data_IF_641448894401
#
_entry.id   IF_641448894401
#
_cell.length_a   1.000
_cell.length_b   1.000
_cell.length_c   1.000
_cell.angle_alpha   90.00
_cell.angle_beta   90.00
_cell.angle_gamma   90.00
#
_symmetry.space_group_name_H-M   'P 1'
#
loop_
_entity.id
_entity.type
_entity.pdbx_description
1 polymer ?
#
# COMPACT_ATOMS: atom_id res chain seq x y z
N UNK A 1 -80.61 10.70 18.64
CA UNK A 1 -79.77 9.67 18.53
C UNK A 1 -80.46 8.22 17.97
N UNK A 2 -79.13 8.07 17.00
CA UNK A 2 -78.50 6.93 16.93
C UNK A 2 -78.74 5.85 16.43
N UNK A 3 -78.72 5.49 15.47
CA UNK A 3 -78.45 4.28 14.35
C UNK A 3 -77.03 4.08 14.08
N UNK A 4 -76.36 2.71 14.62
CA UNK A 4 -74.81 2.01 14.21
C UNK A 4 -75.64 1.25 13.12
N UNK A 5 -74.47 0.58 12.17
CA UNK A 5 -73.59 -0.59 11.92
C UNK A 5 -74.33 -0.54 10.41
N UNK A 6 -72.84 -0.80 9.88
CA UNK A 6 -72.10 -1.61 8.88
C UNK A 6 -72.24 -2.94 8.15
N UNK A 7 -72.96 -2.86 6.75
CA UNK A 7 -72.34 -4.53 6.49
C UNK A 7 -72.34 -3.96 4.99
N UNK A 8 -70.78 -4.22 4.86
CA UNK A 8 -69.97 -5.20 3.94
C UNK A 8 -70.07 -5.40 2.67
N UNK A 9 -69.51 -4.48 1.79
CA UNK A 9 -69.39 -4.90 0.41
C UNK A 9 -68.18 -5.01 -0.20
N UNK A 10 -67.74 -6.19 -1.17
CA UNK A 10 -66.38 -6.57 -1.73
C UNK A 10 -65.60 -5.34 -2.46
N UNK A 11 -64.07 -5.48 -2.16
CA UNK A 11 -63.84 -4.94 -2.99
C UNK A 11 -62.77 -5.78 -3.84
N UNK A 12 -62.47 -5.32 -5.10
CA UNK A 12 -61.70 -6.36 -5.95
C UNK A 12 -60.41 -5.89 -6.29
N UNK A 13 -59.57 -7.09 -6.43
CA UNK A 13 -58.25 -7.35 -6.68
C UNK A 13 -57.95 -6.65 -8.00
N UNK A 14 -56.89 -5.34 -7.73
CA UNK A 14 -55.92 -4.66 -8.75
C UNK A 14 -54.59 -5.24 -8.75
N UNK A 15 -54.01 -5.41 -10.03
CA UNK A 15 -52.59 -6.39 -9.96
C UNK A 15 -51.48 -4.97 -9.75
N UNK A 16 -49.88 -5.55 -8.95
CA UNK A 16 -49.02 -4.73 -9.13
C UNK A 16 -48.54 -4.56 -10.34
N UNK A 17 -47.83 -3.12 -10.16
CA UNK A 17 -47.05 -2.95 -11.41
C UNK A 17 -46.18 -1.54 -10.76
N UNK A 18 -45.12 -1.32 -10.69
CA UNK A 18 -44.42 -0.46 -10.34
C UNK A 18 -43.77 0.12 -11.38
N UNK A 19 -44.04 1.46 -11.98
CA UNK A 19 -43.09 2.05 -13.18
C UNK A 19 -41.90 2.73 -12.58
N UNK A 20 -40.41 2.29 -13.21
CA UNK A 20 -39.30 2.04 -12.86
C UNK A 20 -38.97 3.48 -13.46
N UNK A 21 -38.77 4.59 -12.43
CA UNK A 21 -37.86 5.86 -13.17
C UNK A 21 -36.55 6.21 -12.78
N UNK A 22 -35.64 6.05 -13.58
CA UNK A 22 -34.14 6.81 -12.84
C UNK A 22 -34.23 8.24 -12.87
N UNK A 23 -33.83 8.54 -12.17
CA UNK A 23 -34.06 10.08 -11.09
C UNK A 23 -32.23 10.13 -11.62
N UNK A 24 -31.96 11.45 -12.46
CA UNK A 24 -31.15 11.66 -13.00
C UNK A 24 -30.74 12.82 -12.02
N UNK A 25 -29.85 12.86 -10.90
CA UNK A 25 -29.52 14.51 -10.18
C UNK A 25 -28.67 15.06 -11.26
N UNK A 26 -29.00 16.52 -11.41
CA UNK A 26 -28.03 17.51 -12.33
C UNK A 26 -27.80 18.44 -10.87
N UNK A 27 -26.68 18.91 -11.01
CA UNK A 27 -26.25 19.55 -9.76
C UNK A 27 -25.99 20.93 -10.80
N UNK A 28 -26.86 21.84 -11.07
CA UNK A 28 -26.18 23.54 -11.20
C UNK A 28 -25.02 23.98 -10.60
N UNK A 29 -23.99 24.06 -10.97
CA UNK A 29 -23.33 25.53 -11.22
C UNK A 29 -22.00 25.32 -11.38
N UNK A 30 -21.69 26.40 -12.82
CA UNK A 30 -20.05 26.29 -13.26
C UNK A 30 -19.54 26.90 -11.73
N UNK A 31 -18.09 26.84 -11.80
CA UNK A 31 -17.30 27.78 -10.97
C UNK A 31 -16.27 27.20 -11.57
N UNK A 32 -15.84 28.47 -12.62
CA UNK A 32 -14.55 28.93 -12.95
C UNK A 32 -13.20 29.08 -11.96
N UNK A 33 -11.83 28.72 -11.62
CA UNK A 33 -10.77 29.03 -11.27
C UNK A 33 -10.24 28.43 -9.90
N UNK A 34 -9.24 27.86 -10.29
CA UNK A 34 -8.16 27.65 -9.92
C UNK A 34 -7.91 27.03 -8.47
N UNK A 35 -6.78 26.12 -8.49
CA UNK A 35 -5.86 25.76 -7.10
C UNK A 35 -5.29 24.43 -7.92
N UNK A 36 -4.67 24.68 -8.91
CA UNK A 36 -2.92 24.39 -8.18
C UNK A 36 -2.42 23.32 -6.98
N UNK A 37 -3.04 22.43 -7.72
CA UNK A 37 -2.23 21.16 -6.61
C UNK A 37 -1.94 20.03 -8.23
N UNK A 38 -2.25 20.24 -9.37
CA UNK A 38 -1.57 19.62 -10.07
C UNK A 38 0.15 19.81 -10.57
N UNK A 39 0.79 20.01 -10.15
CA UNK A 39 1.90 20.30 -10.73
C UNK A 39 2.84 19.33 -10.19
N UNK A 40 3.48 18.60 -11.19
CA UNK A 40 4.57 18.03 -11.22
C UNK A 40 5.00 17.38 -9.90
N UNK A 41 4.55 16.11 -9.51
CA UNK A 41 6.07 15.00 -8.98
C UNK A 41 5.46 14.06 -9.27
N UNK A 42 5.63 13.50 -10.40
CA UNK A 42 5.90 11.96 -10.73
C UNK A 42 6.75 11.52 -9.78
N UNK A 43 5.63 10.74 -8.52
CA UNK A 43 6.67 10.09 -7.68
C UNK A 43 7.48 8.96 -8.44
N UNK A 44 8.82 9.10 -8.05
CA UNK A 44 9.67 8.09 -8.90
C UNK A 44 8.85 6.70 -8.90
N UNK A 45 9.10 6.31 -10.31
CA UNK A 45 8.32 5.38 -10.76
C UNK A 45 8.65 3.96 -10.11
N UNK A 46 7.69 4.03 -9.08
CA UNK A 46 7.45 1.90 -9.02
C UNK A 46 7.51 1.00 -9.83
N UNK A 47 7.80 0.23 -10.34
CA UNK A 47 7.54 -0.39 -10.76
C UNK A 47 6.57 -0.79 -11.53
N UNK A 48 5.73 -0.63 -12.50
CA UNK A 48 4.32 -0.59 -12.99
C UNK A 48 3.75 -1.14 -12.10
N UNK A 49 3.81 -2.47 -11.94
CA UNK A 49 2.44 -3.86 -11.56
C UNK A 49 2.54 -3.55 -10.22
N UNK A 50 3.45 -2.99 -9.24
CA UNK A 50 3.03 -3.36 -7.96
C UNK A 50 1.45 -3.23 -7.07
N UNK A 51 0.88 -4.22 -6.51
CA UNK A 51 -0.58 -4.16 -6.31
C UNK A 51 -0.81 -2.96 -4.86
N UNK A 52 -1.78 -2.10 -5.11
CA UNK A 52 -1.71 -0.93 -4.02
C UNK A 52 -3.03 -1.68 -3.43
N UNK A 53 -3.28 -1.46 -2.03
CA UNK A 53 -2.17 -1.32 -0.94
C UNK A 53 -0.72 -2.50 -0.75
N UNK A 54 0.46 -1.72 -0.94
CA UNK A 54 1.72 -2.33 -0.39
C UNK A 54 1.17 -3.17 0.81
N UNK A 55 1.93 -4.57 0.96
CA UNK A 55 1.75 -5.03 2.52
C UNK A 55 2.87 -4.32 3.55
N UNK A 56 2.30 -4.19 4.76
CA UNK A 56 3.58 -3.74 5.67
C UNK A 56 3.80 -4.57 6.23
N UNK A 57 4.89 -4.76 7.50
CA UNK A 57 4.88 -5.24 8.57
C UNK A 57 3.97 -5.47 9.30
N UNK A 58 2.73 -4.40 9.66
CA UNK A 58 1.45 -4.95 10.39
C UNK A 58 0.51 -5.45 9.41
N UNK A 59 0.37 -5.20 8.32
CA UNK A 59 -0.56 -5.41 7.60
C UNK A 59 -0.40 -7.03 6.58
N UNK A 60 0.57 -7.17 6.80
CA UNK A 60 1.11 -8.42 6.18
C UNK A 60 0.00 -9.48 6.99
N UNK A 61 -0.42 -11.02 6.41
CA UNK A 61 -1.07 -11.77 7.35
C UNK A 61 -0.13 -12.47 8.15
N UNK A 62 -0.31 -13.42 9.41
CA UNK A 62 0.38 -14.15 9.80
C UNK A 62 1.09 -15.41 9.53
N UNK A 63 0.40 -16.10 8.64
CA UNK A 63 1.00 -17.12 7.65
C UNK A 63 1.80 -16.28 6.43
N UNK A 64 1.87 -15.56 5.77
CA UNK A 64 2.56 -14.95 5.39
C UNK A 64 4.32 -14.79 5.87
N UNK A 65 3.88 -13.94 6.88
CA UNK A 65 5.16 -13.82 8.11
C UNK A 65 5.54 -15.00 8.70
N UNK A 66 5.09 -15.81 8.97
CA UNK A 66 5.61 -16.67 9.55
C UNK A 66 6.23 -18.09 8.64
N UNK A 67 5.96 -17.89 7.24
CA UNK A 67 6.63 -18.53 6.27
C UNK A 67 7.87 -17.79 5.56
N UNK A 68 7.59 -16.82 5.87
CA UNK A 68 9.23 -15.57 5.65
C UNK A 68 10.20 -15.91 6.31
N UNK A 69 9.68 -15.88 7.76
CA UNK A 69 10.77 -15.79 8.41
C UNK A 69 11.51 -17.41 9.15
N UNK A 70 10.83 -18.97 8.42
CA UNK A 70 11.43 -19.63 8.27
C UNK A 70 11.62 -19.78 6.71
N UNK A 71 11.95 -19.01 6.37
CA UNK A 71 12.60 -18.92 5.05
C UNK A 71 14.04 -18.59 5.08
N UNK A 72 14.62 -18.94 3.75
CA UNK A 72 16.27 -18.28 3.33
C UNK A 72 16.80 -16.94 3.88
N UNK A 73 17.53 -16.98 4.18
CA UNK A 73 17.88 -15.07 4.27
C UNK A 73 18.63 -15.31 3.14
N UNK A 74 18.64 -14.23 2.10
CA UNK A 74 19.43 -13.23 1.24
C UNK A 74 20.13 -12.49 1.75
N UNK A 75 21.33 -12.33 0.66
CA UNK A 75 22.31 -10.70 0.59
C UNK A 75 21.56 -10.30 -0.41
N UNK A 76 21.90 -8.35 -0.58
CA UNK A 76 21.90 -7.82 -1.08
C UNK A 76 22.38 -6.22 -0.76
N UNK A 77 22.47 -5.18 -2.05
CA UNK A 77 22.60 -4.26 -1.50
C UNK A 77 21.30 -2.72 -1.78
N UNK A 78 21.43 -2.43 -1.01
CA UNK A 78 19.89 -1.24 -1.16
C UNK A 78 20.14 0.12 -2.31
N UNK A 79 19.81 -0.29 -3.19
CA UNK A 79 19.43 0.50 -4.50
C UNK A 79 19.04 1.75 -4.66
N UNK A 80 18.25 2.00 -3.94
CA UNK A 80 17.13 3.86 -3.90
C UNK A 80 16.49 3.22 -2.25
N UNK A 81 16.48 3.75 -1.58
CA UNK A 81 15.38 4.27 -0.42
C UNK A 81 15.38 5.64 0.24
N UNK A 82 13.75 5.66 0.22
CA UNK A 82 13.58 7.56 0.21
C UNK A 82 12.44 7.03 1.71
N UNK A 83 13.37 7.62 2.70
CA UNK A 83 12.81 7.78 4.16
C UNK A 83 11.03 9.00 4.04
N UNK A 84 11.22 9.65 2.85
CA UNK A 84 10.17 10.45 2.90
C UNK A 84 8.50 9.54 2.47
N UNK A 85 8.96 8.85 1.77
CA UNK A 85 7.95 8.13 1.12
C UNK A 85 7.68 6.39 1.78
N UNK A 86 9.19 6.43 2.40
CA UNK A 86 8.78 4.79 3.26
C UNK A 86 8.65 3.87 2.59
N UNK A 87 9.66 3.87 1.82
CA UNK A 87 10.47 2.39 0.95
C UNK A 87 11.38 2.52 -0.04
N UNK A 88 11.70 1.44 -0.48
CA UNK A 88 13.12 1.94 -2.06
C UNK A 88 13.42 0.27 -2.19
N UNK A 89 14.03 -0.01 -2.80
CA UNK A 89 14.67 -1.25 -3.85
C UNK A 89 15.86 -1.89 -3.15
N UNK A 90 15.82 -2.98 -2.97
CA UNK A 90 17.32 -4.00 -2.69
C UNK A 90 17.32 -4.67 -3.84
N UNK A 91 18.80 -4.97 -4.72
CA UNK A 91 19.30 -5.44 -5.62
C UNK A 91 19.64 -6.66 -4.92
N UNK A 92 19.16 -7.77 -5.15
CA UNK A 92 19.90 -8.77 -5.21
C UNK A 92 21.34 -9.33 -5.23
N UNK A 93 22.02 -9.96 -4.18
CA UNK A 93 23.64 -9.95 -4.74
C UNK A 93 23.33 -11.61 -5.73
N UNK A 94 22.58 -12.07 -5.73
CA UNK A 94 22.33 -13.04 -7.27
C UNK A 94 21.77 -13.11 -8.50
N UNK A 95 22.22 -11.69 -8.58
CA UNK A 95 21.23 -10.78 -9.72
C UNK A 95 19.62 -11.25 -9.94
N UNK A 96 18.86 -10.72 -10.61
CA UNK A 96 17.45 -10.78 -10.72
C UNK A 96 16.67 -9.11 -10.78
N UNK A 97 15.41 -9.51 -10.58
CA UNK A 97 14.45 -8.44 -10.34
C UNK A 97 15.15 -7.35 -8.89
N UNK A 98 14.92 -5.78 -9.02
CA UNK A 98 15.06 -5.32 -7.71
C UNK A 98 13.66 -5.90 -6.47
N UNK A 99 14.03 -5.66 -5.39
CA UNK A 99 13.27 -6.07 -4.22
C UNK A 99 12.42 -4.99 -3.75
N UNK A 100 11.17 -4.73 -3.75
CA UNK A 100 10.38 -3.67 -3.10
C UNK A 100 11.00 -4.43 -1.54
N UNK A 101 11.21 -3.16 -0.54
CA UNK A 101 11.07 -2.77 0.56
C UNK A 101 10.68 -1.65 0.89
N UNK A 102 9.85 -1.93 2.30
CA UNK A 102 9.15 -1.20 3.19
C UNK A 102 9.55 -0.31 4.44
N UNK A 103 9.73 0.59 4.74
CA UNK A 103 10.41 1.08 5.83
C UNK A 103 9.80 0.08 7.19
N UNK A 104 8.95 0.02 7.11
CA UNK A 104 8.16 -1.28 8.84
C UNK A 104 9.06 -2.29 8.36
N UNK A 105 9.53 -2.61 7.49
CA UNK A 105 10.42 -4.06 7.22
C UNK A 105 11.80 -4.24 7.85
N UNK A 106 12.50 -2.61 7.83
CA UNK A 106 13.69 -2.67 8.32
C UNK A 106 13.90 -2.30 9.39
N UNK A 107 14.96 -3.25 9.81
CA UNK A 107 14.89 -3.71 11.61
C UNK A 107 16.73 -2.72 11.69
N UNK A 108 16.95 -1.98 12.75
CA UNK A 108 17.83 -1.18 13.13
C UNK A 108 17.76 0.08 13.18
N UNK A 109 18.73 0.93 13.93
CA UNK A 109 18.84 2.44 14.10
C UNK A 109 18.92 3.25 12.70
N UNK A 110 20.18 2.70 11.23
CA UNK A 110 19.95 3.25 10.53
C UNK A 110 19.14 3.39 9.24
N UNK A 111 19.07 4.53 8.84
CA UNK A 111 18.32 4.51 7.57
C UNK A 111 19.11 4.01 6.39
N UNK A 112 18.33 3.41 5.39
CA UNK A 112 19.51 2.27 4.43
C UNK A 112 19.21 3.66 3.42
N UNK A 113 20.73 3.80 2.97
CA UNK A 113 21.17 4.62 1.45
C UNK A 113 21.85 3.51 0.48
N UNK A 114 22.07 4.46 -0.70
CA UNK A 114 22.42 3.90 -1.41
C UNK A 114 23.74 3.06 -1.20
N UNK A 115 24.25 1.82 -1.60
CA UNK A 115 25.37 1.42 -1.70
C UNK A 115 24.83 0.12 -0.47
N UNK A 116 24.25 0.05 0.78
CA UNK A 116 24.60 -0.69 1.79
C UNK A 116 23.87 -1.83 1.75
N UNK A 117 25.02 -2.57 2.21
CA UNK A 117 25.00 -4.23 2.21
C UNK A 117 23.96 -4.51 3.24
N UNK A 118 23.27 -5.70 2.96
CA UNK A 118 22.15 -5.90 3.89
C UNK A 118 21.79 -7.49 3.46
N UNK A 119 21.00 -7.59 4.51
CA UNK A 119 20.46 -9.40 4.50
C UNK A 119 19.08 -9.41 4.96
N UNK A 120 18.09 -9.63 4.06
CA UNK A 120 16.84 -9.80 4.10
C UNK A 120 16.34 -11.17 3.51
N UNK A 121 15.18 -11.34 4.04
CA UNK A 121 14.23 -12.89 3.68
C UNK A 121 13.15 -12.44 2.40
N UNK A 122 12.37 -13.08 2.25
CA UNK A 122 11.38 -12.60 1.05
C UNK A 122 10.59 -13.20 1.32
N UNK A 123 9.46 -12.40 1.02
CA UNK A 123 7.77 -12.65 1.24
C UNK A 123 7.24 -12.18 -0.29
N UNK A 124 6.24 -13.50 -1.07
CA UNK A 124 5.81 -13.15 -2.51
C UNK A 124 4.47 -11.95 -1.20
N UNK A 125 3.98 -11.03 -2.31
CA UNK A 125 2.94 -10.45 -2.12
C UNK A 125 1.74 -10.93 -2.67
N UNK A 126 0.85 -11.13 -1.79
CA UNK A 126 -0.63 -11.47 -2.01
C UNK A 126 -1.57 -10.25 -2.91
N UNK A 127 -2.77 -10.82 -4.06
CA UNK A 127 -3.07 -11.59 -4.02
C UNK A 127 -2.25 -12.54 -5.12
N UNK A 128 -1.52 -12.08 -6.20
CA UNK A 128 -1.51 -12.58 -6.99
C UNK A 128 0.02 -13.24 -6.82
N UNK A 129 0.79 -12.92 -6.04
CA UNK A 129 2.29 -13.40 -5.80
C UNK A 129 3.58 -13.41 -6.69
N UNK A 130 3.13 -12.57 -7.34
CA UNK A 130 4.33 -12.15 -8.41
C UNK A 130 5.39 -11.06 -8.28
N UNK A 131 5.45 -10.41 -7.61
CA UNK A 131 5.90 -9.71 -6.96
C UNK A 131 6.81 -9.87 -5.30
N UNK A 132 8.20 -10.11 -5.28
CA UNK A 132 8.51 -10.40 -4.20
C UNK A 132 8.53 -9.33 -3.21
N UNK A 133 8.66 -8.67 -1.28
CA UNK A 133 8.93 -8.56 -0.79
C UNK A 133 9.90 -8.42 0.12
N UNK A 134 11.21 -7.34 0.45
CA UNK A 134 11.91 -8.02 1.18
C UNK A 134 11.30 -7.64 2.64
N UNK A 135 11.59 -8.48 3.43
CA UNK A 135 11.64 -8.70 5.10
C UNK A 135 12.57 -8.73 5.90
N UNK A 136 12.14 -8.46 7.44
CA UNK A 136 13.23 -8.61 7.99
C UNK A 136 14.89 -8.06 7.88
N UNK A 137 14.93 -7.09 7.10
CA UNK A 137 15.93 -6.10 6.36
C UNK A 137 16.58 -5.98 7.58
N UNK A 138 17.60 -6.29 7.30
CA UNK A 138 19.03 -5.77 8.42
C UNK A 138 20.45 -5.43 7.48
N UNK A 139 20.56 -3.97 8.12
CA UNK A 139 22.08 -3.34 7.46
C UNK A 139 23.16 -4.13 8.05
N UNK A 140 23.75 -4.61 7.30
CA UNK A 140 25.30 -5.43 7.41
C UNK A 140 26.38 -4.35 7.39
N UNK A 141 26.76 -4.17 6.35
CA UNK A 141 27.76 -3.36 6.20
C UNK A 141 26.87 -1.82 5.93
N UNK A 142 27.52 -0.87 6.42
CA UNK A 142 27.02 0.47 6.21
C UNK A 142 28.12 0.77 4.64
N UNK A 143 27.70 1.79 3.99
CA UNK A 143 28.97 1.96 2.61
C UNK A 143 29.46 3.73 3.36
N UNK A 144 30.52 3.23 3.46
CA UNK A 144 31.47 4.03 3.63
C UNK A 144 31.59 5.20 3.22
N UNK A 145 31.15 5.66 2.08
CA UNK A 145 31.16 6.89 0.96
C UNK A 145 29.74 7.85 1.34
N UNK A 146 28.86 7.34 1.98
CA UNK A 146 27.56 8.04 2.12
C UNK A 146 27.72 8.36 3.89
N UNK A 147 26.98 9.50 3.94
CA UNK A 147 26.40 9.82 5.03
C UNK A 147 25.35 8.98 5.85
N UNK A 148 25.56 8.12 7.17
CA UNK A 148 24.40 7.55 7.52
C UNK A 148 23.62 8.80 8.52
N UNK A 149 22.19 8.21 8.32
CA UNK A 149 21.10 8.98 9.36
C UNK A 149 20.55 7.76 9.81
N UNK A 150 20.37 8.08 11.32
CA UNK A 150 19.47 7.28 11.59
C UNK A 150 18.11 7.42 12.18
N UNK A 151 17.08 6.69 12.43
CA UNK A 151 16.09 7.04 12.46
C UNK A 151 15.53 8.16 13.26
N UNK A 152 16.53 8.45 14.43
CA UNK A 152 16.08 9.52 15.55
C UNK A 152 16.64 10.47 15.43
N UNK A 153 17.41 11.04 13.96
CA UNK A 153 18.44 11.92 13.36
C UNK A 153 19.32 12.55 13.59
N UNK A 154 20.43 11.46 14.44
CA UNK A 154 21.36 11.59 14.21
C UNK A 154 22.62 11.37 12.94
N UNK A 155 23.42 12.14 12.16
CA UNK A 155 24.28 11.94 11.34
C UNK A 155 25.30 11.17 11.78
N UNK A 156 25.82 10.07 11.00
CA UNK A 156 27.17 9.63 11.33
C UNK A 156 27.43 9.60 10.17
N UNK A 157 28.85 10.35 10.64
CA UNK A 157 30.10 9.82 9.15
C UNK A 157 30.75 8.43 9.40
N UNK A 158 31.33 7.81 8.65
CA UNK A 158 32.39 7.12 8.64
C UNK A 158 34.06 8.15 8.42
#
# INVERSE_FOLDING_TARGET
MSEPDASSAAAPSLPVTSPRTPLQLSFPFHREGSRVWERERKPPSLPRDLPSPLPTKRTRTYSATVRARSGPVFKGVCKNFSRSQGHGFIKPSHGGEDIFVHISDIDGEYVPMEGDEVTYKVCPIPPKNQKIQAVEVVLTHLNPVTKHETWSGQIISS
#
